data_IF_749280147582
#
_entry.id   IF_749280147582
#
_cell.length_a   1.000
_cell.length_b   1.000
_cell.length_c   1.000
_cell.angle_alpha   90.00
_cell.angle_beta   90.00
_cell.angle_gamma   90.00
#
_symmetry.space_group_name_H-M   'P 1'
#
loop_
_entity.id
_entity.type
_entity.pdbx_description
1 polymer ?
#
# COMPACT_ATOMS: atom_id res chain seq x y z
N UNK A 1 -73.69 4.15 -11.17
CA UNK A 1 -72.45 2.65 -10.44
C UNK A 1 -71.46 2.69 -9.79
N UNK A 2 -70.88 3.29 -9.26
CA UNK A 2 -69.32 2.90 -9.38
C UNK A 2 -69.03 2.12 -8.12
N UNK A 3 -68.10 1.20 -8.07
CA UNK A 3 -68.12 0.12 -7.42
C UNK A 3 -66.29 0.22 -7.24
N UNK A 4 -66.20 0.87 -5.74
CA UNK A 4 -64.57 1.33 -5.08
C UNK A 4 -63.97 -0.58 -4.46
N UNK A 5 -63.02 -1.13 -5.46
CA UNK A 5 -62.45 -2.11 -4.91
C UNK A 5 -61.51 -1.97 -3.64
N UNK A 6 -61.65 -1.86 -2.57
CA UNK A 6 -60.87 -1.57 -1.67
C UNK A 6 -59.26 -2.45 -1.80
N UNK A 7 -58.05 -1.67 -2.06
CA UNK A 7 -57.19 -2.73 -1.76
C UNK A 7 -56.55 -2.63 -0.34
N UNK A 8 -56.28 -4.01 -0.25
CA UNK A 8 -55.68 -4.21 1.24
C UNK A 8 -54.39 -3.97 1.04
N UNK A 9 -54.32 -2.75 2.23
CA UNK A 9 -52.96 -2.44 3.05
C UNK A 9 -51.89 -3.44 3.27
N UNK A 10 -50.92 -3.06 2.84
CA UNK A 10 -50.05 -4.18 2.44
C UNK A 10 -49.14 -4.02 4.38
N UNK A 11 -49.01 -5.10 5.35
CA UNK A 11 -48.68 -4.26 6.32
C UNK A 11 -47.38 -3.74 6.12
N UNK A 12 -47.06 -2.57 6.63
CA UNK A 12 -45.66 -2.00 6.50
C UNK A 12 -45.44 -2.24 8.04
N UNK A 13 -44.32 -3.76 8.49
CA UNK A 13 -43.69 -3.46 9.29
C UNK A 13 -42.68 -2.23 9.65
N UNK A 14 -43.05 -1.43 10.62
CA UNK A 14 -41.86 -0.62 11.20
C UNK A 14 -40.47 -1.10 11.90
N UNK A 15 -39.85 -0.60 11.60
CA UNK A 15 -37.83 -0.90 12.48
C UNK A 15 -38.05 -0.64 13.91
N UNK A 16 -37.87 -1.51 15.36
CA UNK A 16 -38.12 -0.93 16.10
C UNK A 16 -36.65 -0.30 16.49
N UNK A 17 -36.88 0.53 17.57
CA UNK A 17 -35.64 1.17 17.96
C UNK A 17 -34.92 0.85 18.53
N UNK A 18 -35.16 -0.68 19.24
CA UNK A 18 -34.41 -1.53 20.02
C UNK A 18 -33.50 -2.20 18.68
N UNK A 19 -33.88 -2.38 17.55
CA UNK A 19 -33.28 -3.11 16.66
C UNK A 19 -32.07 -1.94 15.63
N UNK A 20 -32.41 -1.05 15.63
CA UNK A 20 -31.31 0.08 15.76
C UNK A 20 -30.10 0.44 16.46
N UNK A 21 -31.34 0.14 18.21
CA UNK A 21 -29.73 0.64 19.30
C UNK A 21 -28.66 -0.51 18.79
N UNK A 22 -29.13 -2.48 18.80
CA UNK A 22 -28.35 -3.03 19.09
C UNK A 22 -27.89 -3.33 17.59
N UNK A 23 -27.85 -2.67 16.81
CA UNK A 23 -26.97 -2.13 15.18
C UNK A 23 -26.00 -1.61 15.34
N UNK A 24 -26.43 -0.52 15.81
CA UNK A 24 -25.27 0.37 16.58
C UNK A 24 -24.56 0.03 17.10
N UNK A 25 -24.76 -0.32 18.46
CA UNK A 25 -23.63 -1.22 19.70
C UNK A 25 -22.58 -1.78 18.62
N UNK A 26 -23.33 -3.08 18.09
CA UNK A 26 -22.23 -3.91 17.27
C UNK A 26 -21.77 -3.38 16.55
N UNK A 27 -21.85 -2.79 15.52
CA UNK A 27 -21.20 -2.08 14.69
C UNK A 27 -20.11 -0.61 14.91
N UNK A 28 -20.19 -0.24 16.03
CA UNK A 28 -19.41 0.28 16.92
C UNK A 28 -18.23 -0.25 17.44
N UNK A 29 -18.42 -1.82 17.56
CA UNK A 29 -17.32 -2.45 18.11
C UNK A 29 -16.77 -3.20 17.01
N UNK A 30 -17.02 -2.64 15.88
CA UNK A 30 -16.47 -4.06 14.03
C UNK A 30 -15.37 -2.85 14.62
N UNK A 31 -16.27 -1.27 13.89
CA UNK A 31 -15.66 -0.46 13.41
C UNK A 31 -14.29 0.19 14.25
N UNK A 32 -13.95 -0.31 15.45
CA UNK A 32 -12.88 0.04 16.52
C UNK A 32 -11.70 -1.31 16.24
N UNK A 33 -12.30 -2.53 16.16
CA UNK A 33 -11.36 -3.62 15.49
C UNK A 33 -10.42 -3.20 14.10
N UNK A 34 -11.42 -2.70 13.54
CA UNK A 34 -11.25 -2.09 12.47
C UNK A 34 -10.24 -1.14 11.46
N UNK A 35 -10.04 0.10 12.80
CA UNK A 35 -9.89 0.99 13.03
C UNK A 35 -7.97 0.80 13.24
N UNK A 36 -7.67 0.08 14.44
CA UNK A 36 -6.47 -0.42 15.04
C UNK A 36 -5.87 -1.50 13.82
N UNK A 37 -6.09 -2.31 13.12
CA UNK A 37 -6.25 -3.23 12.19
C UNK A 37 -5.21 -2.75 10.94
N UNK A 38 -5.70 -1.45 10.60
CA UNK A 38 -6.03 -0.89 9.06
C UNK A 38 -4.37 -0.33 9.53
N UNK A 39 -4.57 0.34 10.49
CA UNK A 39 -2.65 1.25 10.80
C UNK A 39 -1.75 0.61 10.59
N UNK A 40 -2.10 -0.89 11.62
CA UNK A 40 -0.52 -1.85 10.79
C UNK A 40 -0.44 -2.45 9.68
N UNK A 41 -1.48 -2.89 8.88
CA UNK A 41 -1.95 -3.48 7.55
C UNK A 41 -1.20 -2.23 6.28
N UNK A 42 -1.54 -1.11 7.04
CA UNK A 42 -0.74 0.43 5.92
C UNK A 42 0.83 0.21 6.10
N UNK A 43 1.53 0.30 7.86
CA UNK A 43 2.81 0.14 7.87
C UNK A 43 3.16 -1.37 7.06
N UNK A 44 2.37 -2.32 7.08
CA UNK A 44 2.95 -3.68 6.16
C UNK A 44 3.14 -3.44 4.84
N UNK A 45 2.28 -2.73 4.13
CA UNK A 45 2.11 -2.29 2.91
C UNK A 45 3.22 -1.35 2.49
N UNK A 46 4.06 -0.61 3.04
CA UNK A 46 4.42 0.42 2.79
C UNK A 46 6.06 -0.24 3.25
N UNK A 47 6.26 -1.47 3.79
CA UNK A 47 7.33 -2.31 4.36
C UNK A 47 7.53 -3.15 2.64
N UNK A 48 6.37 -3.81 2.24
CA UNK A 48 6.27 -4.43 1.62
C UNK A 48 6.60 -3.45 -0.11
N UNK A 49 6.01 -2.23 -0.28
CA UNK A 49 6.23 -1.86 -1.08
C UNK A 49 8.08 -1.40 -1.51
N UNK A 50 8.07 -0.85 0.06
CA UNK A 50 9.75 -0.86 0.13
C UNK A 50 10.55 -1.93 -0.72
N UNK A 51 10.53 -2.86 0.07
CA UNK A 51 11.06 -4.03 0.08
C UNK A 51 10.89 -4.60 -2.05
N UNK A 52 10.20 -4.40 -2.42
CA UNK A 52 9.89 -4.63 -4.03
C UNK A 52 10.55 -3.95 -4.88
N UNK A 53 10.23 -2.29 -4.57
CA UNK A 53 11.30 -1.37 -4.65
C UNK A 53 12.97 -1.37 -4.79
N UNK A 54 13.31 -1.96 -3.55
CA UNK A 54 14.69 -2.09 -3.32
C UNK A 54 15.40 -3.56 -4.09
N UNK A 55 14.22 -4.51 -4.63
CA UNK A 55 14.56 -5.98 -5.44
C UNK A 55 14.86 -5.30 -6.64
N UNK A 56 14.28 -4.59 -7.15
CA UNK A 56 13.92 -3.92 -8.36
C UNK A 56 15.22 -2.88 -8.80
N UNK A 57 15.65 -2.27 -7.91
CA UNK A 57 16.95 -1.44 -8.24
C UNK A 57 18.33 -2.63 -8.13
N UNK A 58 18.20 -3.61 -7.20
CA UNK A 58 19.15 -4.68 -7.23
C UNK A 58 19.28 -5.42 -8.37
N UNK A 59 17.99 -5.70 -9.14
CA UNK A 59 18.27 -6.46 -9.78
C UNK A 59 18.75 -5.72 -11.35
N UNK A 60 18.33 -4.28 -11.34
CA UNK A 60 18.38 -3.61 -12.18
C UNK A 60 20.40 -3.25 -12.49
N UNK A 61 21.03 -3.38 -11.23
CA UNK A 61 22.03 -3.23 -10.73
C UNK A 61 22.95 -3.85 -11.34
N UNK A 62 22.46 -5.59 -11.02
CA UNK A 62 22.83 -6.70 -11.26
C UNK A 62 22.98 -7.02 -12.88
N UNK A 63 22.09 -6.20 -13.89
CA UNK A 63 22.08 -5.87 -14.92
C UNK A 63 22.94 -5.52 -15.80
N UNK A 64 23.36 -4.21 -14.71
CA UNK A 64 24.19 -3.43 -15.43
C UNK A 64 25.18 -3.96 -15.56
N UNK A 65 25.96 -4.46 -14.10
CA UNK A 65 26.89 -5.04 -13.93
C UNK A 65 27.60 -5.94 -15.07
N UNK A 66 26.54 -6.87 -15.46
CA UNK A 66 26.51 -8.10 -16.08
C UNK A 66 26.82 -7.37 -17.80
N UNK A 67 26.54 -6.05 -17.99
CA UNK A 67 26.56 -5.28 -19.46
C UNK A 67 28.13 -4.39 -19.45
N UNK A 68 28.62 -4.46 -18.38
CA UNK A 68 29.68 -3.05 -17.99
C UNK A 68 30.70 -4.07 -17.36
N UNK A 69 30.96 -5.35 -17.92
CA UNK A 69 32.71 -5.78 -17.48
C UNK A 69 32.72 -6.01 -15.94
N UNK A 70 31.57 -5.88 -15.06
CA UNK A 70 31.26 -6.20 -13.58
C UNK A 70 31.34 -4.90 -12.99
N UNK A 71 31.42 -3.86 -13.84
CA UNK A 71 31.73 -2.03 -12.95
C UNK A 71 29.99 -2.20 -12.33
N UNK A 72 30.16 -1.29 -11.44
CA UNK A 72 28.68 -0.89 -10.91
C UNK A 72 28.83 0.67 -11.26
N UNK A 73 27.35 0.88 -11.36
CA UNK A 73 26.74 2.32 -12.01
C UNK A 73 27.31 3.36 -11.27
N UNK A 74 27.53 4.63 -11.13
CA UNK A 74 28.48 5.53 -10.65
C UNK A 74 26.95 6.46 -9.69
N UNK A 75 25.79 6.29 -10.63
CA UNK A 75 24.83 7.28 -10.27
C UNK A 75 23.87 5.98 -10.39
N UNK A 76 22.42 5.88 -9.44
CA UNK A 76 21.39 5.26 -9.77
C UNK A 76 20.72 5.45 -11.29
N UNK A 77 20.60 6.76 -11.65
CA UNK A 77 20.25 7.38 -12.68
C UNK A 77 20.63 6.74 -13.53
N UNK A 78 21.76 6.19 -14.18
CA UNK A 78 22.30 5.53 -14.82
C UNK A 78 21.46 4.18 -15.80
N UNK A 79 21.12 3.33 -14.67
CA UNK A 79 19.99 2.42 -14.21
C UNK A 79 18.52 2.40 -15.51
N UNK A 80 18.04 4.10 -15.54
CA UNK A 80 16.77 4.04 -16.00
C UNK A 80 17.27 4.77 -17.88
N UNK A 81 16.97 4.69 -18.55
CA UNK A 81 15.43 3.40 -18.54
C UNK A 81 15.62 2.29 -18.76
N UNK A 82 17.22 2.29 -19.46
CA UNK A 82 17.31 0.55 -20.12
C UNK A 82 17.19 -0.34 -19.14
N UNK A 83 17.81 -0.73 -17.58
CA UNK A 83 17.72 -1.61 -16.91
C UNK A 83 16.64 -2.00 -16.21
N UNK A 84 16.12 -0.21 -15.38
CA UNK A 84 14.94 0.04 -15.09
C UNK A 84 13.89 0.56 -15.50
N UNK A 85 12.49 0.54 -15.47
CA UNK A 85 11.44 1.03 -16.03
C UNK A 85 10.74 2.10 -14.66
N UNK A 86 11.28 3.28 -14.91
CA UNK A 86 10.73 4.20 -13.86
C UNK A 86 11.89 5.99 -13.92
N UNK A 87 10.72 6.62 -13.22
CA UNK A 87 11.67 7.69 -13.01
C UNK A 87 12.16 8.15 -11.63
N UNK A 88 13.13 8.59 -11.23
CA UNK A 88 14.52 8.17 -10.12
C UNK A 88 14.32 8.90 -9.10
N UNK A 89 12.70 9.34 -8.94
CA UNK A 89 11.63 9.65 -7.27
C UNK A 89 10.95 7.93 -6.68
N UNK A 90 12.23 6.83 -6.41
CA UNK A 90 12.24 6.25 -6.16
C UNK A 90 11.59 6.39 -4.05
N UNK A 91 10.65 7.31 -3.74
CA UNK A 91 10.57 7.77 -2.56
C UNK A 91 9.88 5.98 -2.00
N UNK A 92 10.04 5.88 -0.87
CA UNK A 92 9.42 4.68 -0.40
C UNK A 92 7.89 5.51 0.06
N UNK A 93 6.64 5.06 0.13
CA UNK A 93 5.24 5.72 -0.05
C UNK A 93 5.37 5.97 1.81
N UNK A 94 5.45 5.86 2.43
CA UNK A 94 5.36 6.51 3.96
C UNK A 94 5.35 7.79 3.97
N UNK A 95 4.02 8.44 4.14
CA UNK A 95 4.22 9.71 4.01
C UNK A 95 4.69 10.98 4.43
N UNK A 96 6.01 11.05 4.89
CA UNK A 96 6.82 11.72 5.25
C UNK A 96 8.17 11.81 4.33
N UNK A 97 8.63 12.43 4.02
CA UNK A 97 9.82 13.02 2.59
C UNK A 97 11.51 12.04 3.35
N UNK A 98 11.37 11.03 4.55
CA UNK A 98 12.40 10.48 5.04
C UNK A 98 13.07 9.27 5.11
N UNK A 99 12.32 8.93 3.41
CA UNK A 99 12.59 7.58 3.01
C UNK A 99 13.26 7.75 1.76
N UNK A 100 14.72 8.32 1.75
CA UNK A 100 15.80 8.09 0.82
C UNK A 100 16.24 6.92 0.80
N UNK A 101 16.08 5.93 -0.46
CA UNK A 101 16.73 5.12 -1.32
C UNK A 101 18.42 5.27 -0.86
N UNK A 102 19.42 4.61 -0.38
CA UNK A 102 20.76 5.09 -0.26
C UNK A 102 21.60 4.03 -1.65
N UNK A 103 22.86 4.26 -1.63
CA UNK A 103 23.56 3.49 -2.69
C UNK A 103 24.84 3.45 -2.28
N UNK A 104 25.58 2.54 -2.73
CA UNK A 104 27.33 2.55 -3.21
C UNK A 104 27.63 2.12 -4.18
N UNK A 105 28.14 2.66 -4.90
CA UNK A 105 28.48 2.93 -6.11
C UNK A 105 29.98 1.84 -5.88
N UNK A 106 30.45 1.54 -4.71
CA UNK A 106 31.72 0.17 -4.47
C UNK A 106 31.17 -0.65 -4.29
N UNK A 107 30.45 -0.82 -3.95
CA UNK A 107 29.48 -2.27 -3.48
C UNK A 107 28.24 -2.95 -4.14
N UNK A 108 27.65 -1.62 -5.00
CA UNK A 108 26.33 -2.08 -5.77
C UNK A 108 25.66 -2.40 -4.60
N UNK A 109 25.22 -1.87 -3.46
CA UNK A 109 24.41 -2.15 -2.45
C UNK A 109 23.28 -0.69 -2.09
N UNK A 110 22.26 -1.38 -1.93
CA UNK A 110 21.60 -0.38 -1.81
C UNK A 110 20.15 -0.83 -0.77
N UNK A 111 19.86 0.45 0.10
CA UNK A 111 19.37 0.32 1.25
C UNK A 111 19.04 1.50 1.83
N UNK A 112 17.35 1.10 2.75
CA UNK A 112 16.71 1.97 3.24
C UNK A 112 17.48 2.10 4.69
N UNK A 113 17.12 3.52 5.13
CA UNK A 113 17.72 3.77 6.95
C UNK A 113 16.28 3.35 7.44
N UNK A 114 15.36 2.82 7.30
CA UNK A 114 14.30 2.33 8.38
C UNK A 114 14.57 1.44 8.52
N UNK A 115 14.36 0.86 9.91
CA UNK A 115 14.58 -0.51 10.62
C UNK A 115 13.18 -1.28 9.94
N UNK A 116 13.92 -2.46 9.04
CA UNK A 116 12.98 -3.58 9.24
C UNK A 116 12.87 -3.87 7.34
N UNK A 117 13.32 -2.44 6.96
CA UNK A 117 13.19 -2.14 5.55
C UNK A 117 14.09 -2.68 4.68
N UNK A 118 15.19 -3.93 5.00
CA UNK A 118 16.28 -4.04 4.46
C UNK A 118 15.81 -5.62 3.21
N UNK A 119 16.80 -6.45 2.72
CA UNK A 119 16.31 -7.09 1.13
C UNK A 119 16.37 -8.27 1.92
#
# INVERSE_FOLDING_TARGET
MIKWHGRKARSNRGFTIVELMVTLLILGVLVGIVVMTMTISRRKARESACKANLRTMTDGIILYTSTHDGDYPVNLEDLAPVYIKGSFDWMCPSGNNDYRVNYDSATGEVWCNESGHEL
#
